data_IF_025459458291
#
_entry.id   IF_025459458291
#
_cell.length_a   1.000
_cell.length_b   1.000
_cell.length_c   1.000
_cell.angle_alpha   90.00
_cell.angle_beta   90.00
_cell.angle_gamma   90.00
#
_symmetry.space_group_name_H-M   'P 1'
#
loop_
_entity.id
_entity.type
_entity.pdbx_description
1 polymer ?
#
# COMPACT_ATOMS: atom_id res chain seq x y z
N UNK A 1 13.59 2.48 -15.01
CA UNK A 1 13.45 3.98 -15.57
C UNK A 1 12.70 4.58 -14.57
N UNK A 2 12.93 5.57 -13.60
CA UNK A 2 12.24 6.07 -12.53
C UNK A 2 11.19 7.48 -13.61
N UNK A 3 9.88 7.25 -12.92
CA UNK A 3 8.95 8.09 -13.83
C UNK A 3 10.04 9.58 -14.02
N UNK A 4 9.89 9.98 -15.31
CA UNK A 4 10.48 11.44 -15.82
C UNK A 4 9.49 12.56 -15.31
N UNK A 5 8.87 12.47 -14.53
CA UNK A 5 7.95 13.99 -14.40
C UNK A 5 8.62 14.62 -13.26
N UNK A 6 8.30 15.91 -13.45
CA UNK A 6 8.76 16.60 -12.10
C UNK A 6 8.06 16.93 -11.34
N UNK A 7 6.87 16.28 -11.02
CA UNK A 7 5.54 16.12 -10.26
C UNK A 7 5.06 14.84 -10.31
N UNK A 8 4.77 14.25 -9.02
CA UNK A 8 3.41 13.42 -8.38
C UNK A 8 2.10 13.57 -8.74
N UNK A 9 1.44 13.20 -9.94
CA UNK A 9 -0.24 13.29 -9.78
C UNK A 9 -1.04 12.48 -8.85
N UNK A 10 -2.04 13.16 -8.29
CA UNK A 10 -2.42 12.82 -7.33
C UNK A 10 -4.27 13.54 -7.69
N UNK A 11 -5.46 13.01 -7.27
CA UNK A 11 -6.65 13.85 -7.40
C UNK A 11 -7.23 13.75 -5.78
N UNK A 12 -6.95 15.20 -5.34
CA UNK A 12 -7.50 15.37 -4.22
C UNK A 12 -9.15 15.63 -4.20
N UNK A 13 -9.67 14.82 -3.12
CA UNK A 13 -11.23 14.91 -2.76
C UNK A 13 -11.34 15.32 -1.89
N UNK A 14 -12.25 16.32 -1.33
CA UNK A 14 -13.08 16.67 -0.20
C UNK A 14 -14.72 16.20 -0.20
N UNK A 15 -14.54 15.01 1.27
CA UNK A 15 -15.98 14.78 1.41
C UNK A 15 -15.91 15.05 2.83
N UNK A 16 -16.84 15.90 3.31
CA UNK A 16 -17.19 16.50 4.29
C UNK A 16 -15.67 16.96 5.01
N UNK A 17 -15.17 16.63 6.42
CA UNK A 17 -13.97 17.29 6.76
C UNK A 17 -12.56 16.22 6.12
N UNK A 18 -13.13 14.87 5.69
CA UNK A 18 -12.14 14.02 5.01
C UNK A 18 -11.39 14.87 3.44
N UNK A 19 -9.84 14.80 3.40
CA UNK A 19 -9.32 14.95 2.58
C UNK A 19 -8.46 13.23 1.85
N UNK A 20 -9.08 13.19 0.73
CA UNK A 20 -8.56 11.93 0.31
C UNK A 20 -8.11 11.92 -1.05
N UNK A 21 -7.03 11.40 -1.06
CA UNK A 21 -5.87 11.33 -2.09
C UNK A 21 -6.03 10.23 -2.77
N UNK A 22 -6.23 9.84 -4.29
CA UNK A 22 -6.02 8.57 -5.04
C UNK A 22 -4.93 8.91 -5.99
N UNK A 23 -3.57 7.81 -6.94
CA UNK A 23 -3.20 8.34 -7.68
C UNK A 23 -3.82 9.10 -9.23
N UNK A 24 -3.64 9.75 -9.89
CA UNK A 24 -4.47 10.02 -10.80
C UNK A 24 -3.98 9.49 -12.07
N UNK A 25 -2.98 8.35 -12.16
CA UNK A 25 -2.35 6.92 -13.08
C UNK A 25 -3.33 5.90 -12.11
N UNK A 26 -4.11 5.50 -12.40
CA UNK A 26 -4.95 3.74 -11.67
C UNK A 26 -3.55 2.77 -11.61
N UNK A 27 -3.27 1.96 -10.27
CA UNK A 27 -2.43 1.67 -10.27
C UNK A 27 -2.75 0.27 -10.55
N UNK A 28 -3.11 -0.26 -12.00
CA UNK A 28 -4.05 -1.14 -12.99
C UNK A 28 -3.49 -2.94 -12.62
N UNK A 29 -2.23 -2.87 -12.40
CA UNK A 29 -1.42 -4.38 -11.89
C UNK A 29 -1.47 -4.23 -10.79
N UNK A 30 -2.12 -3.74 -9.63
CA UNK A 30 -2.12 -3.92 -8.55
C UNK A 30 -3.50 -4.40 -8.14
N UNK A 31 -3.63 -5.74 -7.68
CA UNK A 31 -4.22 -6.27 -6.36
C UNK A 31 -4.52 -6.55 -5.33
N UNK A 32 -5.61 -6.56 -4.15
CA UNK A 32 -5.24 -6.76 -2.81
C UNK A 32 -6.41 -7.39 -2.79
N UNK A 33 -5.97 -8.57 -2.08
CA UNK A 33 -6.82 -9.30 -1.44
C UNK A 33 -6.80 -9.64 -0.20
N UNK A 34 -7.55 -10.51 0.45
CA UNK A 34 -7.65 -11.35 2.19
C UNK A 34 -7.71 -12.72 0.82
N UNK A 35 -6.72 -13.72 1.32
CA UNK A 35 -6.08 -14.61 0.66
C UNK A 35 -7.31 -15.61 1.32
N UNK A 36 -7.22 -15.81 2.81
CA UNK A 36 -7.77 -16.99 3.62
C UNK A 36 -9.54 -16.44 4.37
N UNK A 37 -9.52 -15.12 3.93
CA UNK A 37 -10.60 -14.77 4.20
C UNK A 37 -10.23 -14.35 6.25
N UNK A 38 -9.29 -15.12 6.64
CA UNK A 38 -8.74 -14.92 8.11
C UNK A 38 -7.54 -13.98 8.20
N UNK A 39 -7.78 -12.54 7.62
CA UNK A 39 -7.11 -11.59 7.99
C UNK A 39 -5.63 -11.84 6.66
N UNK A 40 -5.29 -12.97 5.83
CA UNK A 40 -4.44 -13.03 5.35
C UNK A 40 -4.02 -12.21 4.02
N UNK A 41 -3.74 -10.76 3.91
CA UNK A 41 -3.55 -9.63 3.44
C UNK A 41 -2.47 -9.73 2.31
N UNK A 42 -2.45 -9.91 0.73
CA UNK A 42 -1.54 -10.16 -0.29
C UNK A 42 -1.74 -8.74 -1.13
N UNK A 43 -0.47 -7.82 -1.10
CA UNK A 43 -0.76 -7.22 -2.48
C UNK A 43 -0.03 -7.48 -3.36
N UNK A 44 -0.62 -8.44 -4.68
CA UNK A 44 0.02 -8.49 -5.79
C UNK A 44 0.47 -7.38 -6.71
N UNK A 45 1.33 -6.87 -7.10
CA UNK A 45 2.02 -5.42 -7.91
C UNK A 45 3.01 -6.13 -8.56
N UNK A 46 3.10 -5.63 -10.33
CA UNK A 46 4.03 -5.70 -11.09
C UNK A 46 5.35 -4.48 -11.01
N UNK A 47 6.33 -4.32 -11.40
CA UNK A 47 7.51 -3.66 -11.63
C UNK A 47 6.65 -2.78 -10.87
N UNK A 48 6.12 -1.68 -12.23
CA UNK A 48 5.72 -0.44 -12.87
C UNK A 48 4.99 -0.05 -11.27
N UNK A 49 4.12 -0.58 -11.07
CA UNK A 49 3.01 -0.30 -9.82
C UNK A 49 3.66 -0.40 -8.45
N UNK A 50 4.37 -1.31 -8.44
CA UNK A 50 5.61 -1.60 -7.02
C UNK A 50 6.07 0.02 -6.71
N UNK A 51 6.80 0.58 -7.79
CA UNK A 51 7.82 1.85 -8.04
C UNK A 51 6.36 3.02 -7.66
N UNK A 52 5.45 2.62 -8.65
CA UNK A 52 4.32 4.31 -7.48
C UNK A 52 3.80 3.62 -6.09
N UNK A 53 3.36 2.41 -5.85
CA UNK A 53 3.12 1.91 -4.44
C UNK A 53 4.04 2.91 -3.28
N UNK A 54 5.87 2.80 -3.52
CA UNK A 54 6.49 2.72 -2.89
C UNK A 54 6.32 4.40 -3.23
N UNK A 55 6.00 5.47 -3.91
CA UNK A 55 5.80 6.85 -4.29
C UNK A 55 4.26 6.91 -2.98
N UNK A 56 3.56 6.27 -3.47
CA UNK A 56 2.29 6.60 -2.62
C UNK A 56 2.31 6.53 -1.12
N UNK A 57 3.00 5.70 -0.91
CA UNK A 57 4.10 5.62 0.76
C UNK A 57 5.04 6.32 1.33
N UNK A 58 5.82 7.25 0.32
CA UNK A 58 6.03 8.51 0.84
C UNK A 58 5.12 9.72 1.17
N UNK A 59 4.34 9.55 -0.03
CA UNK A 59 2.67 10.29 0.18
C UNK A 59 2.30 10.29 1.52
N UNK A 60 2.28 8.80 1.48
CA UNK A 60 1.38 8.57 2.68
C UNK A 60 2.12 9.28 4.13
N UNK A 61 2.80 8.99 4.53
CA UNK A 61 4.23 9.62 5.16
C UNK A 61 4.30 11.24 5.51
N UNK A 62 4.11 11.91 4.16
CA UNK A 62 4.34 13.22 4.34
C UNK A 62 2.73 14.04 4.96
N UNK A 63 1.81 13.25 3.95
CA UNK A 63 0.26 13.79 3.98
C UNK A 63 -0.30 13.59 4.86
N UNK A 64 0.28 13.78 6.32
CA UNK A 64 -0.43 13.67 8.10
C UNK A 64 -2.30 13.75 7.88
N UNK A 65 -2.56 14.69 7.23
CA UNK A 65 -3.81 15.09 7.73
C UNK A 65 -4.74 14.48 6.33
N UNK A 66 -4.49 13.70 5.33
CA UNK A 66 -5.18 12.95 4.47
C UNK A 66 -5.04 11.32 4.48
N UNK A 67 -6.43 10.74 3.33
CA UNK A 67 -6.45 9.25 3.28
C UNK A 67 -5.85 9.04 2.14
N UNK A 68 -5.16 8.16 2.07
CA UNK A 68 -4.75 8.13 0.70
C UNK A 68 -5.66 6.37 0.18
N UNK A 69 -6.16 6.98 -1.15
CA UNK A 69 -7.13 5.89 -1.38
C UNK A 69 -6.75 5.21 -2.54
N UNK A 70 -6.64 4.06 -2.75
CA UNK A 70 -6.17 3.17 -3.72
C UNK A 70 -7.55 2.10 -4.08
N UNK A 71 -7.88 2.38 -5.39
CA UNK A 71 -9.56 1.81 -5.45
C UNK A 71 -8.89 0.59 -6.75
N UNK A 72 -8.11 -0.26 -6.11
CA UNK A 72 -7.57 -1.61 -6.71
C UNK A 72 -8.78 -2.54 -6.73
N UNK A 73 -10.02 -2.38 -6.35
CA UNK A 73 -10.76 -3.98 -6.06
C UNK A 73 -11.94 -3.60 -7.41
N UNK A 74 -11.40 -2.08 -8.16
CA UNK A 74 -12.00 -2.07 -9.78
C UNK A 74 -11.58 -3.35 -10.69
N UNK A 75 -10.20 -3.19 -10.10
CA UNK A 75 -8.91 -4.06 -11.34
C UNK A 75 -9.90 -5.59 -11.39
N UNK A 76 -9.71 -5.96 -12.54
CA UNK A 76 -10.53 -7.65 -12.61
C UNK A 76 -9.49 -8.72 -12.36
N UNK A 77 -9.41 -9.14 -11.53
CA UNK A 77 -8.66 -10.10 -10.74
C UNK A 77 -8.50 -10.80 -12.13
N UNK A 78 -6.82 -11.30 -11.95
CA UNK A 78 -6.31 -12.12 -13.13
C UNK A 78 -6.84 -13.42 -13.52
N UNK A 79 -6.30 -14.36 -14.12
CA UNK A 79 -6.96 -15.64 -14.42
C UNK A 79 -6.19 -16.74 -13.27
N UNK A 80 -4.95 -16.03 -13.25
CA UNK A 80 -4.11 -16.85 -12.19
C UNK A 80 -4.63 -16.49 -10.72
N UNK A 81 -5.19 -15.44 -10.54
CA UNK A 81 -5.72 -15.11 -8.85
C UNK A 81 -6.76 -15.76 -8.65
N UNK A 82 -7.75 -15.67 -9.90
CA UNK A 82 -9.02 -16.79 -9.76
C UNK A 82 -8.82 -18.01 -9.49
N UNK A 83 -7.66 -18.85 -10.10
CA UNK A 83 -7.31 -20.26 -9.63
C UNK A 83 -6.73 -20.46 -8.73
N UNK A 84 -6.61 -19.66 -8.09
CA UNK A 84 -6.06 -19.61 -6.78
C UNK A 84 -6.91 -19.42 -5.68
N UNK A 85 -8.46 -19.14 -6.05
CA UNK A 85 -9.87 -19.23 -5.05
C UNK A 85 -10.04 -17.85 -4.82
N UNK A 86 -9.90 -16.78 -5.32
CA UNK A 86 -9.83 -15.62 -4.98
C UNK A 86 -11.04 -14.65 -5.88
N UNK A 87 -12.33 -14.60 -5.17
CA UNK A 87 -13.09 -13.81 -6.04
C UNK A 87 -13.22 -12.65 -5.99
N UNK A 88 -12.78 -11.45 -5.54
CA UNK A 88 -13.16 -10.52 -5.25
C UNK A 88 -11.61 -9.56 -4.50
N UNK A 89 -11.11 -9.08 -5.19
CA UNK A 89 -10.18 -7.25 -5.04
C UNK A 89 -10.48 -6.60 -3.67
N UNK A 90 -9.69 -6.21 -2.74
CA UNK A 90 -10.12 -5.00 -2.25
C UNK A 90 -9.70 -3.67 -2.74
N UNK A 91 -10.02 -2.26 -1.91
CA UNK A 91 -9.71 -1.14 -1.94
C UNK A 91 -8.49 -1.11 -0.93
N UNK A 92 -7.58 0.20 -1.09
CA UNK A 92 -6.61 0.47 0.38
C UNK A 92 -6.77 1.66 0.61
N UNK A 93 -6.64 1.97 1.87
CA UNK A 93 -6.33 3.13 2.31
C UNK A 93 -5.81 2.91 3.50
N UNK A 94 -4.79 3.96 2.90
CA UNK A 94 -3.41 4.54 4.05
C UNK A 94 -3.79 6.11 4.82
N UNK A 95 -3.59 6.20 6.42
CA UNK A 95 -3.78 6.99 6.92
C UNK A 95 -3.11 6.85 8.73
N UNK A 96 -3.54 8.37 9.02
CA UNK A 96 -2.36 8.30 9.77
C UNK A 96 -3.14 8.06 10.77
N UNK A 97 -2.73 7.51 12.01
CA UNK A 97 -3.43 7.12 13.22
C UNK A 97 -4.02 8.62 14.41
N UNK A 98 -3.25 10.16 14.02
CA UNK A 98 -3.51 11.31 14.45
C UNK A 98 -4.88 11.76 14.01
N UNK A 99 -5.28 11.09 12.79
CA UNK A 99 -6.35 11.47 12.26
C UNK A 99 -7.99 11.35 13.19
N UNK A 100 -7.49 9.98 13.70
CA UNK A 100 -8.62 9.35 14.24
C UNK A 100 -9.75 9.51 13.77
N UNK A 101 -9.73 8.66 12.27
CA UNK A 101 -10.85 8.95 11.49
C UNK A 101 -11.54 7.32 11.44
N UNK A 102 -13.24 7.68 11.92
CA UNK A 102 -14.00 6.05 12.05
C UNK A 102 -14.20 5.57 11.03
N UNK A 103 -13.36 4.97 10.43
CA UNK A 103 -13.80 3.54 9.56
C UNK A 103 -15.03 3.37 9.23
N UNK A 104 -15.75 3.11 9.63
CA UNK A 104 -17.45 3.22 9.82
C UNK A 104 -17.58 4.01 8.78
N UNK A 105 -17.50 5.42 8.39
CA UNK A 105 -18.05 6.45 8.33
C UNK A 105 -17.27 6.35 6.46
N UNK A 106 -16.47 5.29 6.53
CA UNK A 106 -15.72 5.06 4.60
C UNK A 106 -16.93 4.68 4.06
N UNK A 107 -17.85 4.33 3.84
CA UNK A 107 -18.43 3.52 3.06
C UNK A 107 -19.31 5.26 2.81
N UNK A 108 -19.62 5.87 3.58
CA UNK A 108 -20.48 7.10 3.13
C UNK A 108 -19.76 8.12 2.53
N UNK A 109 -18.41 8.21 2.99
CA UNK A 109 -17.01 9.34 2.11
C UNK A 109 -16.99 8.77 0.59
N UNK A 110 -16.66 7.31 0.74
CA UNK A 110 -16.26 6.52 -0.40
C UNK A 110 -17.22 6.76 -2.12
N UNK A 111 -18.92 7.22 -1.43
CA UNK A 111 -19.68 7.10 -2.18
C UNK A 111 -20.01 8.86 -2.63
N UNK A 112 -19.51 9.49 -1.88
CA UNK A 112 -19.09 10.98 -2.47
C UNK A 112 -17.94 11.39 -3.13
N UNK A 113 -16.98 10.53 -3.42
CA UNK A 113 -15.57 10.83 -4.08
C UNK A 113 -16.27 10.60 -5.80
N UNK A 114 -16.26 11.83 -5.80
CA UNK A 114 -17.08 12.44 -7.08
C UNK A 114 -16.07 13.07 -8.21
N UNK A 115 -15.91 14.70 -8.08
CA UNK A 115 -15.12 15.64 -8.59
C UNK A 115 -14.33 15.91 -8.05
N UNK A 116 -13.38 15.14 -8.30
CA UNK A 116 -11.27 15.64 -7.67
C UNK A 116 -10.55 16.77 -8.21
N UNK A 117 -9.94 17.33 -7.21
CA UNK A 117 -9.50 17.96 -8.49
C UNK A 117 -7.73 17.74 -8.16
N UNK A 118 -7.07 18.06 -9.14
CA UNK A 118 -5.69 17.29 -9.54
C UNK A 118 -4.58 18.57 -8.52
N UNK A 119 -3.91 17.40 -8.17
CA UNK A 119 -2.84 17.47 -6.83
C UNK A 119 -1.99 17.11 -7.31
N UNK A 120 -0.78 18.00 -7.24
CA UNK A 120 0.81 17.74 -7.62
C UNK A 120 1.71 17.59 -6.31
N UNK A 121 2.48 16.69 -6.39
CA UNK A 121 3.20 16.59 -5.00
C UNK A 121 4.68 17.07 -6.45
N UNK A 122 5.66 17.31 -5.35
CA UNK A 122 7.16 17.78 -5.93
C UNK A 122 7.82 16.43 -6.10
N UNK A 123 8.11 15.81 -7.22
CA UNK A 123 9.02 14.30 -7.60
C UNK A 123 10.21 14.64 -6.73
N UNK A 124 11.05 15.66 -6.79
CA UNK A 124 12.01 15.58 -5.92
C UNK A 124 12.21 15.28 -4.55
N UNK A 125 11.32 15.79 -4.02
CA UNK A 125 10.91 15.95 -2.30
C UNK A 125 10.32 14.25 -2.10
N UNK A 126 9.79 13.17 -3.25
CA UNK A 126 9.08 12.46 -2.64
C UNK A 126 10.66 11.14 -3.21
N UNK A 127 11.81 11.67 -4.22
CA UNK A 127 12.68 10.72 -4.42
C UNK A 127 13.79 11.14 -3.21
N UNK A 128 14.09 12.16 -2.72
CA UNK A 128 14.40 12.48 -1.35
C UNK A 128 14.01 11.49 0.04
N UNK A 129 12.72 10.91 -0.10
CA UNK A 129 11.93 10.25 0.69
C UNK A 129 12.69 8.58 0.39
N UNK A 130 12.60 8.33 -1.16
CA UNK A 130 12.66 6.97 -0.72
C UNK A 130 14.43 6.87 -1.29
N UNK A 131 15.22 7.60 -1.40
CA UNK A 131 16.28 7.20 -1.56
C UNK A 131 17.21 7.24 0.02
N UNK A 132 16.01 7.82 1.32
CA UNK A 132 16.46 7.40 2.71
C UNK A 132 16.13 6.35 2.72
N UNK A 133 14.82 5.71 2.35
CA UNK A 133 14.44 4.77 2.90
C UNK A 133 15.28 3.03 2.34
N UNK A 134 15.49 3.30 0.65
CA UNK A 134 16.77 2.70 0.56
C UNK A 134 17.70 2.41 1.39
N UNK A 135 18.01 3.20 2.33
CA UNK A 135 19.50 2.67 3.35
C UNK A 135 19.20 2.64 4.72
N UNK A 136 17.96 2.25 5.46
CA UNK A 136 17.79 2.10 6.74
C UNK A 136 18.65 1.99 7.74
N UNK A 137 18.91 2.81 8.38
CA UNK A 137 19.96 2.50 9.96
C UNK A 137 19.33 1.31 10.46
N UNK A 138 19.68 0.33 11.12
CA UNK A 138 19.57 -0.68 11.61
C UNK A 138 18.88 0.02 12.98
N UNK A 139 19.22 1.21 13.45
CA UNK A 139 18.84 1.61 14.77
C UNK A 139 17.18 2.18 14.34
N UNK A 140 17.09 2.39 13.15
CA UNK A 140 15.84 3.08 12.45
C UNK A 140 14.38 2.05 13.00
N UNK A 141 14.65 0.98 12.17
CA UNK A 141 13.96 -0.74 12.58
C UNK A 141 13.85 -0.47 14.52
N UNK A 142 14.74 -0.71 14.74
CA UNK A 142 15.18 -1.20 16.57
C UNK A 142 14.13 -0.08 16.88
N UNK A 143 14.00 1.15 17.00
CA UNK A 143 12.85 2.33 17.51
C UNK A 143 12.20 2.17 17.35
N UNK A 144 11.48 1.09 16.58
CA UNK A 144 9.74 1.16 15.72
C UNK A 144 9.49 -0.04 16.84
N UNK A 145 10.55 -1.36 17.02
CA UNK A 145 9.69 -1.82 18.03
C UNK A 145 9.94 -1.81 19.90
N UNK A 146 11.10 -1.28 19.98
CA UNK A 146 11.47 -1.21 21.41
C UNK A 146 10.84 0.73 21.98
N UNK A 147 11.22 1.56 21.28
CA UNK A 147 11.52 2.75 21.16
C UNK A 147 9.99 3.23 21.40
N UNK A 148 8.89 2.69 20.36
CA UNK A 148 7.83 3.92 19.68
C UNK A 148 6.66 2.43 19.47
N UNK A 149 6.51 1.52 20.16
CA UNK A 149 5.45 0.35 19.37
C UNK A 149 4.26 0.98 19.09
N UNK A 150 3.64 2.34 19.89
CA UNK A 150 2.68 3.13 19.27
C UNK A 150 2.50 3.77 17.66
N UNK A 151 3.99 3.64 16.90
CA UNK A 151 4.14 3.90 15.63
C UNK A 151 3.98 3.16 14.43
N UNK A 152 3.69 1.48 15.10
CA UNK A 152 3.36 0.42 14.28
C UNK A 152 2.02 0.22 13.40
N UNK A 153 2.13 -0.03 12.75
CA UNK A 153 0.78 -0.77 11.80
C UNK A 153 0.00 -0.86 12.24
N UNK A 154 -1.60 -0.68 12.12
CA UNK A 154 -2.57 -1.34 12.65
C UNK A 154 -3.39 -1.48 10.93
N UNK A 155 -3.97 -2.72 11.02
CA UNK A 155 -4.46 -3.26 9.94
C UNK A 155 -5.87 -4.03 9.79
N UNK A 156 -6.73 -3.55 9.29
CA UNK A 156 -8.22 -3.97 9.15
C UNK A 156 -8.74 -3.69 7.91
N UNK A 157 -9.72 -4.77 7.89
CA UNK A 157 -10.48 -5.09 6.68
C UNK A 157 -12.13 -4.61 6.68
N UNK A 158 -12.41 -3.45 6.42
CA UNK A 158 -14.23 -3.33 6.63
C UNK A 158 -14.99 -2.63 5.05
N UNK A 159 -15.93 -2.46 4.81
CA UNK A 159 -16.28 -2.42 3.86
C UNK A 159 -15.60 -2.56 2.21
N UNK A 160 -15.06 -3.95 2.48
CA UNK A 160 -14.08 -4.35 1.00
C UNK A 160 -13.13 -3.79 0.83
N UNK A 161 -12.42 -2.94 1.63
CA UNK A 161 -11.35 -1.72 1.86
C UNK A 161 -10.74 -2.37 2.87
N UNK A 162 -8.77 -2.59 2.61
CA UNK A 162 -8.16 -2.83 3.97
C UNK A 162 -7.49 -1.36 4.18
N UNK A 163 -7.35 -0.71 5.48
CA UNK A 163 -6.80 -0.02 6.24
C UNK A 163 -5.96 -0.61 7.11
N UNK A 164 -4.74 0.93 6.16
CA UNK A 164 -3.28 0.46 6.81
C UNK A 164 -3.09 2.09 7.58
N UNK A 165 -3.32 1.58 9.12
CA UNK A 165 -3.45 2.86 10.03
C UNK A 165 -1.78 3.25 10.36
N UNK A 166 -1.26 3.96 10.43
CA UNK A 166 -0.18 3.88 10.83
C UNK A 166 0.64 5.50 11.25
N UNK A 167 1.87 6.02 11.85
CA UNK A 167 2.27 6.68 12.12
C UNK A 167 3.58 7.04 10.40
N UNK A 168 3.79 8.74 10.28
CA UNK A 168 4.68 8.71 9.48
C UNK A 168 5.76 7.77 9.21
N UNK A 169 6.47 7.33 10.21
CA UNK A 169 7.63 6.60 10.34
C UNK A 169 7.33 5.42 9.87
N UNK A 170 6.23 4.20 10.21
CA UNK A 170 6.09 2.58 9.79
C UNK A 170 6.15 2.89 8.11
N UNK A 171 4.70 4.59 7.58
CA UNK A 171 5.08 4.24 6.23
C UNK A 171 6.26 4.32 5.29
N UNK A 172 7.07 5.37 6.17
CA UNK A 172 8.28 5.55 5.40
C UNK A 172 9.21 4.86 5.55
N UNK A 173 9.37 3.73 6.53
CA UNK A 173 9.80 2.60 6.53
C UNK A 173 9.78 1.10 5.69
N UNK A 174 8.57 0.86 5.35
CA UNK A 174 7.85 0.29 4.41
C UNK A 174 7.75 1.08 3.01
N UNK A 175 8.34 1.99 2.50
CA UNK A 175 8.94 2.82 0.58
C UNK A 175 10.05 1.40 0.80
N UNK A 176 10.99 1.20 1.13
CA UNK A 176 12.29 0.35 0.88
C UNK A 176 11.36 -1.13 0.11
N UNK A 177 10.83 -1.64 0.83
CA UNK A 177 9.98 -2.69 0.55
C UNK A 177 9.70 -2.87 -0.77
N UNK A 178 8.83 -1.84 -1.31
CA UNK A 178 8.12 -1.87 -2.32
C UNK A 178 9.33 -1.45 -3.92
N UNK A 179 10.36 -0.35 -3.10
CA UNK A 179 11.39 -0.19 -4.56
C UNK A 179 12.20 -1.02 -4.63
N UNK A 180 12.58 -1.94 -3.64
CA UNK A 180 14.02 -2.99 -3.80
C UNK A 180 12.83 -4.43 -4.14
N UNK A 181 11.12 -4.85 -3.81
CA UNK A 181 10.60 -5.78 -4.59
C UNK A 181 10.52 -5.48 -6.02
N UNK A 182 10.42 -4.26 -6.56
CA UNK A 182 10.46 -3.80 -7.80
C UNK A 182 11.78 -4.06 -8.52
N UNK A 183 13.00 -3.92 -7.92
CA UNK A 183 14.13 -3.94 -8.45
C UNK A 183 14.47 -5.66 -8.70
N UNK A 184 13.95 -6.39 -7.95
CA UNK A 184 14.34 -7.53 -7.82
C UNK A 184 13.59 -8.85 -8.05
N UNK A 185 12.02 -8.13 -8.00
CA UNK A 185 11.25 -9.66 -8.35
C UNK A 185 11.23 -9.89 -9.02
N UNK A 186 11.63 -9.32 -10.72
CA UNK A 186 11.43 -10.02 -11.91
C UNK A 186 12.35 -11.05 -11.95
N UNK A 187 13.78 -10.67 -11.20
CA UNK A 187 14.62 -11.77 -11.64
C UNK A 187 14.41 -13.04 -10.25
N UNK A 188 13.70 -12.75 -9.46
CA UNK A 188 13.56 -14.36 -8.55
C UNK A 188 12.38 -15.08 -8.66
N UNK A 189 10.91 -14.27 -9.08
CA UNK A 189 10.03 -14.66 -9.73
C UNK A 189 10.45 -15.90 -11.14
N UNK A 190 9.65 -16.91 -10.81
CA UNK A 190 9.15 -18.09 -11.82
C UNK A 190 7.80 -18.11 -12.12
N UNK A 191 7.05 -18.12 -13.57
CA UNK A 191 6.03 -18.01 -13.70
C UNK A 191 5.97 -19.55 -13.38
N UNK A 192 4.34 -19.60 -13.07
CA UNK A 192 3.76 -20.92 -12.56
C UNK A 192 4.29 -21.74 -11.03
N UNK A 193 5.56 -21.01 -10.59
CA UNK A 193 6.42 -21.61 -9.28
C UNK A 193 6.31 -20.88 -8.29
N UNK A 194 7.07 -19.82 -8.85
CA UNK A 194 7.82 -19.08 -7.29
C UNK A 194 7.47 -17.56 -7.65
N UNK A 195 6.83 -16.62 -6.94
CA UNK A 195 6.97 -14.95 -6.78
C UNK A 195 7.46 -14.53 -5.75
N UNK A 196 8.84 -13.81 -5.99
CA UNK A 196 9.47 -12.77 -4.94
C UNK A 196 8.21 -11.75 -4.38
N UNK A 197 8.62 -12.21 -2.60
CA UNK A 197 7.67 -11.68 -1.73
C UNK A 197 8.38 -10.50 -0.82
N UNK A 198 7.69 -9.85 -0.08
CA UNK A 198 8.42 -9.29 1.51
C UNK A 198 7.15 -9.18 2.06
N UNK A 199 7.69 -9.83 3.51
CA UNK A 199 6.66 -9.83 4.95
C UNK A 199 6.56 -7.91 5.34
N UNK A 200 5.23 -7.27 5.55
CA UNK A 200 5.48 -6.32 5.97
C UNK A 200 4.89 -6.61 7.23
N UNK A 201 4.75 -8.02 7.71
CA UNK A 201 4.23 -8.44 8.99
C UNK A 201 4.72 -7.95 10.35
N UNK A 202 6.22 -7.27 10.30
CA UNK A 202 6.80 -7.07 10.88
C UNK A 202 6.65 -5.39 11.31
N UNK A 203 6.04 -4.82 10.48
CA UNK A 203 5.57 -3.12 11.07
C UNK A 203 4.34 -3.61 11.92
N UNK A 204 3.84 -4.61 11.94
CA UNK A 204 1.89 -4.66 12.47
C UNK A 204 2.14 -4.69 14.11
N UNK A 205 1.31 -4.30 14.54
CA UNK A 205 0.77 -4.17 16.14
C UNK A 205 0.55 -5.68 16.57
N UNK A 206 0.42 -6.20 16.15
CA UNK A 206 -0.04 -7.80 16.50
C UNK A 206 1.36 -8.67 16.34
N UNK A 207 1.70 -9.17 17.35
CA UNK A 207 2.98 -10.24 17.50
C UNK A 207 2.47 -11.42 16.69
N UNK A 208 3.44 -12.03 15.58
CA UNK A 208 3.16 -13.02 15.01
C UNK A 208 2.72 -14.59 16.42
N UNK A 209 1.59 -15.40 15.90
CA UNK A 209 0.62 -16.57 16.83
C UNK A 209 -0.41 -15.50 17.70
N UNK A 210 -0.21 -14.32 17.58
CA UNK A 210 -1.91 -13.74 18.48
C UNK A 210 -3.32 -14.45 17.64
N UNK A 211 -3.76 -15.08 18.49
CA UNK A 211 -5.46 -15.42 18.11
C UNK A 211 -6.51 -14.58 16.59
N UNK A 212 -5.48 -13.29 17.13
CA UNK A 212 -6.02 -12.09 15.96
C UNK A 212 -5.32 -11.88 14.98
N UNK A 213 -3.83 -12.48 15.05
CA UNK A 213 -2.69 -12.37 14.05
C UNK A 213 -3.29 -12.05 12.45
N UNK A 214 -2.80 -10.44 11.78
CA UNK A 214 -2.88 -10.62 10.52
C UNK A 214 -1.90 -10.94 9.88
N UNK A 215 -1.67 -11.14 8.69
CA UNK A 215 -0.70 -11.54 7.44
C UNK A 215 -0.97 -10.54 6.28
N UNK A 216 0.19 -9.88 6.15
CA UNK A 216 0.28 -8.47 5.18
C UNK A 216 1.59 -8.82 4.02
N UNK A 217 1.54 -9.15 3.23
CA UNK A 217 2.54 -9.67 2.18
C UNK A 217 2.79 -8.41 1.03
N UNK A 218 4.02 -8.15 0.32
CA UNK A 218 3.72 -8.09 -1.22
C UNK A 218 3.95 -8.99 -1.84
N UNK A 219 3.79 -9.31 -2.98
CA UNK A 219 4.03 -9.94 -3.84
C UNK A 219 4.30 -9.30 -5.38
N UNK A 220 5.82 -9.88 -5.28
CA UNK A 220 5.85 -9.54 -6.81
C UNK A 220 5.17 -10.01 -8.18
N UNK A 221 4.32 -9.60 -8.86
CA UNK A 221 3.52 -9.97 -9.49
C UNK A 221 2.93 -9.31 -10.69
N UNK A 222 3.20 -10.22 -12.27
CA UNK A 222 3.62 -9.42 -13.43
C UNK A 222 2.71 -10.46 -14.41
N UNK A 223 1.74 -10.68 -14.54
CA UNK A 223 0.79 -10.90 -15.51
C UNK A 223 1.54 -11.70 -16.57
N UNK A 224 1.94 -10.36 -17.39
CA UNK A 224 2.97 -10.71 -18.88
C UNK A 224 4.03 -12.25 -18.39
N UNK A 225 4.54 -11.77 -17.89
CA UNK A 225 5.46 -13.54 -16.75
C UNK A 225 4.59 -14.57 -16.78
N UNK A 226 3.45 -14.36 -16.61
CA UNK A 226 2.64 -15.42 -16.40
C UNK A 226 1.82 -16.01 -17.17
N UNK A 227 2.08 -15.28 -18.66
CA UNK A 227 1.44 -16.17 -19.64
C UNK A 227 0.23 -15.42 -20.03
N UNK A 228 -0.68 -14.27 -19.29
CA UNK A 228 -1.50 -14.07 -18.89
C UNK A 228 -2.24 -12.41 -19.76
#
# INVERSE_FOLDING_TARGET
>A
MFLSSRSFRLIEYRAGPARVLTPAEPLTHTFIVDRTGDNDFVIFSNRQDLQRLGWLWSVAARCRGSLIYLPTRKNPLSHYLKRQGLEKGLDLVLLHHHLQFPLKDWKRIRSRLKRGKLHSIDAASVRSDIARSLNPLPRDFDRLWHERPHDRLHAEKRFETLFLVGSFRVFRYMIGSFIDLARTGPRFSDPGRYHDHVHLDSFLKTDLGAPDYISLTVDYYDQKLWGE
#
